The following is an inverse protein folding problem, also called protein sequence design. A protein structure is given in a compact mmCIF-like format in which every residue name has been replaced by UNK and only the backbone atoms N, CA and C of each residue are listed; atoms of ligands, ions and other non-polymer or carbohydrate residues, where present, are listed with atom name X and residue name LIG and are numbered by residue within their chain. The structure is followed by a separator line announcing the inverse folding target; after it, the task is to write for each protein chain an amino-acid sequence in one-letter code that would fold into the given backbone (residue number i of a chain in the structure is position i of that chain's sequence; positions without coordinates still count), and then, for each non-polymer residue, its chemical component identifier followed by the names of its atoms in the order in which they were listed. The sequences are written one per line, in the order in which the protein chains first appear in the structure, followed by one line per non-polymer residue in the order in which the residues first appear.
data_IF_136442596448
#
_entry.id   IF_136442596448
#
_cell.length_a   1.000
_cell.length_b   1.000
_cell.length_c   1.000
_cell.angle_alpha   90.00
_cell.angle_beta   90.00
_cell.angle_gamma   90.00
#
_symmetry.space_group_name_H-M   'P 1'
#
loop_
_entity.id
_entity.type
_entity.pdbx_description
1 polymer ?
#
# COMPACT_ATOMS: atom_id res chain seq x y z
N UNK A 1 -18.42 -11.89 5.76
CA UNK A 1 -19.48 -11.28 5.12
C UNK A 1 -19.06 -10.91 3.94
N UNK A 2 -19.80 -11.39 3.06
CA UNK A 2 -19.68 -11.42 1.10
C UNK A 2 -21.13 -10.98 0.75
N UNK A 3 -22.03 -10.35 1.29
CA UNK A 3 -23.05 -10.85 1.46
C UNK A 3 -23.82 -8.88 1.22
N UNK A 4 -22.92 -8.17 1.04
CA UNK A 4 -23.44 -6.85 0.99
C UNK A 4 -23.04 -5.90 -0.55
N UNK A 5 -22.11 -6.88 -1.47
CA UNK A 5 -22.11 -5.93 -2.87
C UNK A 5 -23.52 -6.31 -3.63
N UNK A 6 -24.61 -7.53 -3.41
CA UNK A 6 -25.02 -7.95 -4.15
C UNK A 6 -26.55 -7.30 -4.24
N UNK A 7 -26.66 -6.19 -3.52
CA UNK A 7 -27.63 -5.39 -3.21
C UNK A 7 -27.57 -3.97 -3.76
N UNK A 8 -26.50 -4.02 -4.69
CA UNK A 8 -26.03 -2.52 -5.12
C UNK A 8 -26.93 -2.47 -6.62
N UNK A 9 -27.94 -2.07 -7.28
CA UNK A 9 -28.84 -2.06 -7.82
C UNK A 9 -28.11 -1.07 -9.21
N UNK A 10 -27.13 -1.37 -9.96
CA UNK A 10 -26.53 -0.54 -10.76
C UNK A 10 -27.74 0.42 -11.80
N UNK A 11 -28.01 1.52 -12.00
CA UNK A 11 -29.16 1.98 -12.85
C UNK A 11 -28.43 1.98 -14.12
N UNK A 12 -29.91 1.38 -15.22
CA UNK A 12 -29.02 1.50 -16.44
C UNK A 12 -28.48 2.28 -16.98
N UNK A 13 -28.53 3.17 -16.63
CA UNK A 13 -27.80 4.85 -17.35
C UNK A 13 -26.52 4.86 -16.52
N UNK A 14 -26.52 4.57 -15.81
CA UNK A 14 -24.84 4.20 -15.23
C UNK A 14 -23.82 3.29 -15.76
N UNK A 15 -24.61 2.04 -16.03
CA UNK A 15 -23.74 0.78 -17.08
C UNK A 15 -23.25 1.19 -18.65
N UNK A 16 -24.05 1.96 -18.74
CA UNK A 16 -24.36 2.88 -20.76
C UNK A 16 -22.91 3.64 -20.22
N UNK A 17 -22.74 4.40 -19.24
CA UNK A 17 -22.12 5.89 -18.97
C UNK A 17 -20.74 5.24 -18.00
N UNK A 18 -21.02 4.22 -17.49
CA UNK A 18 -19.46 3.89 -16.12
C UNK A 18 -18.98 2.52 -16.45
N UNK A 19 -19.32 1.76 -17.77
CA UNK A 19 -19.32 0.36 -17.24
C UNK A 19 -18.38 -0.56 -16.51
N UNK A 20 -19.14 -1.32 -15.53
CA UNK A 20 -18.14 -2.14 -14.50
C UNK A 20 -17.21 -3.30 -15.30
N UNK A 21 -15.96 -2.82 -15.11
CA UNK A 21 -14.89 -3.59 -15.78
C UNK A 21 -14.79 -4.91 -14.66
N UNK A 22 -15.01 -6.11 -15.68
CA UNK A 22 -14.39 -7.63 -15.05
C UNK A 22 -13.13 -7.56 -14.20
N UNK A 23 -13.07 -8.21 -13.50
CA UNK A 23 -11.79 -7.98 -12.19
C UNK A 23 -11.00 -8.29 -12.99
N UNK A 24 -9.52 -7.88 -12.54
CA UNK A 24 -8.46 -8.32 -13.61
C UNK A 24 -8.29 -7.56 -15.04
N UNK A 25 -9.19 -6.97 -15.39
CA UNK A 25 -9.10 -6.24 -16.55
C UNK A 25 -9.00 -4.59 -16.12
N UNK A 26 -7.81 -4.05 -17.01
CA UNK A 26 -8.14 -2.79 -17.01
C UNK A 26 -8.02 -1.86 -18.48
N UNK A 27 -8.92 -1.00 -17.99
CA UNK A 27 -8.85 -0.01 -19.40
C UNK A 27 -7.87 0.94 -20.01
N UNK A 28 -7.81 1.44 -20.91
CA UNK A 28 -6.39 2.03 -21.70
C UNK A 28 -6.37 3.45 -21.25
N UNK A 29 -7.23 3.92 -20.32
CA UNK A 29 -7.69 5.26 -19.67
C UNK A 29 -6.85 4.92 -18.24
N UNK A 30 -6.70 4.24 -17.86
CA UNK A 30 -5.91 4.07 -16.71
C UNK A 30 -4.58 4.41 -16.80
N UNK A 31 -3.97 4.42 -17.89
CA UNK A 31 -2.44 5.14 -17.36
C UNK A 31 -2.88 6.63 -17.47
N UNK A 32 -3.86 7.75 -18.14
CA UNK A 32 -3.92 9.07 -18.30
C UNK A 32 -3.76 10.00 -17.02
N UNK A 33 -3.86 9.55 -15.80
CA UNK A 33 -4.43 10.06 -15.10
C UNK A 33 -2.41 10.04 -13.91
N UNK A 34 -1.74 8.80 -14.59
CA UNK A 34 -0.91 8.16 -13.60
C UNK A 34 0.51 8.36 -14.20
N UNK A 35 1.28 8.76 -13.15
CA UNK A 35 2.73 8.99 -13.51
C UNK A 35 3.48 8.37 -12.81
N UNK A 36 4.61 7.93 -12.92
CA UNK A 36 5.96 7.43 -12.38
C UNK A 36 6.81 8.48 -11.84
N UNK A 37 7.08 8.91 -10.45
CA UNK A 37 8.09 9.58 -9.96
C UNK A 37 8.94 9.25 -8.69
N UNK A 38 9.92 9.63 -8.91
CA UNK A 38 10.97 9.53 -8.10
C UNK A 38 11.50 10.63 -7.16
N UNK A 39 11.64 10.55 -5.89
CA UNK A 39 12.21 11.39 -4.70
C UNK A 39 12.91 10.26 -3.94
N UNK A 40 13.76 11.35 -2.94
CA UNK A 40 14.42 10.68 -2.14
C UNK A 40 13.61 11.41 -0.79
N UNK A 41 13.33 10.55 0.33
CA UNK A 41 13.56 11.26 1.70
C UNK A 41 13.84 10.00 2.52
N UNK A 42 14.52 11.42 3.81
CA UNK A 42 15.65 11.14 4.69
C UNK A 42 14.83 11.08 5.78
N UNK A 43 15.14 10.29 6.77
CA UNK A 43 14.30 9.84 8.02
C UNK A 43 14.62 8.77 8.53
N UNK A 44 13.76 8.63 9.81
CA UNK A 44 13.49 7.10 10.37
C UNK A 44 12.42 6.26 10.02
N UNK A 45 12.81 5.27 9.90
CA UNK A 45 11.55 4.28 9.50
C UNK A 45 11.43 3.33 10.66
N UNK A 46 10.20 2.11 11.14
CA UNK A 46 10.07 1.58 11.31
C UNK A 46 10.28 0.59 10.46
N UNK A 47 11.16 -0.79 11.40
CA UNK A 47 10.74 -1.63 10.28
C UNK A 47 10.72 -3.39 11.20
N UNK A 48 8.96 -3.72 11.63
CA UNK A 48 8.27 -4.35 12.13
C UNK A 48 8.70 -5.86 11.71
N UNK A 49 9.58 -5.97 10.68
CA UNK A 49 9.45 -7.58 10.52
C UNK A 49 10.89 -7.69 11.40
N UNK A 50 12.15 -6.29 11.47
CA UNK A 50 12.89 -6.85 12.56
C UNK A 50 12.68 -7.41 13.64
N UNK A 51 13.59 -8.42 14.15
CA UNK A 51 13.36 -9.17 15.87
C UNK A 51 13.19 -7.96 17.01
N UNK A 52 13.58 -7.18 16.94
CA UNK A 52 13.61 -6.27 18.35
C UNK A 52 12.38 -5.37 18.31
N UNK A 53 11.81 -4.82 16.60
CA UNK A 53 10.76 -4.51 16.39
C UNK A 53 9.52 -5.72 16.52
N UNK A 54 9.62 -6.41 16.18
CA UNK A 54 8.89 -7.77 16.44
C UNK A 54 8.29 -8.24 17.70
N UNK A 55 9.56 -8.07 18.40
CA UNK A 55 9.33 -8.22 20.11
C UNK A 55 8.02 -7.31 20.25
N UNK A 56 9.03 -6.07 20.05
CA UNK A 56 8.17 -4.81 20.88
C UNK A 56 6.17 -4.95 20.55
N UNK A 57 6.05 -5.18 19.01
CA UNK A 57 5.04 -4.89 18.70
C UNK A 57 4.66 -6.16 19.47
N UNK A 58 4.59 -7.37 19.61
CA UNK A 58 4.03 -8.33 19.99
C UNK A 58 3.91 -8.53 21.33
N UNK A 59 4.77 -8.04 22.16
CA UNK A 59 4.44 -7.42 23.05
C UNK A 59 2.86 -6.53 23.63
N UNK A 60 3.07 -5.75 22.27
CA UNK A 60 1.73 -4.74 22.62
C UNK A 60 0.53 -5.04 22.15
N UNK A 61 0.84 -5.78 20.74
CA UNK A 61 -0.38 -6.05 19.94
C UNK A 61 -1.08 -7.75 19.82
N UNK A 62 0.02 -8.40 20.03
CA UNK A 62 -0.06 -10.09 20.41
C UNK A 62 -2.01 -10.05 21.04
N UNK A 63 -2.59 -9.46 21.71
CA UNK A 63 -4.22 -9.58 22.34
C UNK A 63 -4.74 -9.51 21.13
N UNK A 64 -4.57 -8.27 20.57
CA UNK A 64 -5.24 -7.90 19.13
C UNK A 64 -4.90 -9.02 17.84
N UNK A 65 -3.97 -9.39 18.23
CA UNK A 65 -3.60 -10.48 16.86
C UNK A 65 -4.78 -11.73 16.97
N UNK A 66 -4.66 -12.30 18.63
CA UNK A 66 -5.61 -13.30 18.80
C UNK A 66 -6.91 -13.13 18.79
N UNK A 67 -7.16 -11.85 18.86
CA UNK A 67 -8.32 -11.36 18.60
C UNK A 67 -8.90 -11.16 17.32
N UNK A 68 -8.03 -10.68 16.19
CA UNK A 68 -8.44 -10.42 14.55
C UNK A 68 -7.94 -12.44 14.46
N UNK A 69 -8.45 -13.54 14.87
CA UNK A 69 -7.99 -15.07 14.51
C UNK A 69 -6.37 -15.34 14.20
N UNK A 70 -5.81 -14.75 14.33
CA UNK A 70 -4.47 -14.82 14.09
C UNK A 70 -3.71 -15.84 15.51
N UNK A 71 -3.49 -16.92 15.37
CA UNK A 71 -2.46 -17.39 16.36
C UNK A 71 -1.84 -17.05 17.47
N UNK A 72 -0.42 -16.40 16.70
CA UNK A 72 0.54 -15.48 17.28
C UNK A 72 0.81 -13.70 16.90
N UNK A 73 1.25 -12.68 17.18
CA UNK A 73 2.09 -11.91 16.18
C UNK A 73 3.65 -11.82 16.43
N UNK A 74 3.64 -13.18 15.07
CA UNK A 74 5.33 -12.95 14.76
C UNK A 74 5.86 -12.81 13.31
N UNK A 75 6.38 -13.15 12.54
CA UNK A 75 6.91 -12.48 11.30
C UNK A 75 5.89 -12.76 10.29
N UNK A 76 5.51 -13.67 10.48
CA UNK A 76 3.94 -14.56 8.90
C UNK A 76 2.79 -13.66 9.63
N UNK A 77 2.21 -13.48 10.36
CA UNK A 77 1.42 -12.21 10.85
C UNK A 77 1.41 -10.91 10.58
N UNK A 78 2.75 -10.51 10.45
CA UNK A 78 2.79 -9.36 9.85
C UNK A 78 3.11 -8.98 8.47
N UNK A 79 3.77 -10.21 7.59
CA UNK A 79 3.60 -10.70 6.08
C UNK A 79 1.76 -10.76 5.34
N UNK A 80 0.72 -11.35 6.84
CA UNK A 80 -0.25 -11.68 6.35
C UNK A 80 -1.02 -10.60 5.76
N UNK A 81 -1.91 -10.37 4.85
CA UNK A 81 -2.66 -9.38 4.16
C UNK A 81 -4.29 -9.52 4.40
N UNK A 82 -4.38 -10.72 5.16
CA UNK A 82 -5.68 -10.69 5.50
C UNK A 82 -6.28 -9.48 7.00
N UNK A 83 -5.94 -9.71 7.92
CA UNK A 83 -6.41 -8.90 8.79
C UNK A 83 -5.95 -7.28 8.77
N UNK A 84 -6.31 -6.51 7.62
CA UNK A 84 -6.05 -5.02 7.44
C UNK A 84 -6.12 -4.31 8.78
N UNK A 85 -7.12 -4.77 9.90
CA UNK A 85 -6.97 -4.25 10.62
C UNK A 85 -6.08 -4.01 12.07
N UNK A 86 -5.33 -5.12 12.00
CA UNK A 86 -4.11 -5.22 12.55
C UNK A 86 -3.06 -4.44 12.03
N UNK A 87 -2.41 -4.49 10.56
CA UNK A 87 -1.46 -3.65 10.01
C UNK A 87 -1.58 -2.43 10.40
N UNK A 88 -3.50 -1.74 10.23
CA UNK A 88 -3.43 -0.38 10.36
C UNK A 88 -3.35 -0.11 11.38
N UNK A 89 -3.65 -1.01 12.80
CA UNK A 89 -3.60 -0.57 14.18
C UNK A 89 -2.10 -0.57 14.71
N UNK A 90 -1.25 -1.15 14.40
CA UNK A 90 -0.01 -1.12 14.08
C UNK A 90 1.13 0.25 14.00
N UNK A 91 0.40 0.32 12.47
CA UNK A 91 0.71 1.83 11.79
C UNK A 91 0.51 3.08 12.34
N UNK A 92 -0.83 3.29 13.01
CA UNK A 92 -1.38 4.29 13.92
C UNK A 92 -0.59 4.47 14.53
N UNK A 93 0.31 3.38 15.39
CA UNK A 93 0.65 3.82 16.87
C UNK A 93 1.92 3.46 16.34
N UNK A 94 2.93 3.31 15.39
CA UNK A 94 4.10 3.30 15.17
C UNK A 94 4.13 5.00 14.00
N UNK A 95 3.21 5.44 13.68
CA UNK A 95 2.82 7.13 13.10
C UNK A 95 3.29 8.32 14.21
N UNK A 96 2.95 7.70 16.09
CA UNK A 96 3.04 8.33 16.98
C UNK A 96 4.45 8.47 17.69
N UNK A 97 5.30 7.98 17.01
CA UNK A 97 6.84 7.24 17.63
C UNK A 97 7.88 8.85 16.83
N UNK A 98 8.56 8.83 17.52
CA UNK A 98 9.47 9.79 17.77
C UNK A 98 11.00 8.99 16.98
N UNK A 99 11.71 8.97 16.27
CA UNK A 99 12.94 8.56 15.84
C UNK A 99 14.27 9.10 16.76
N UNK A 100 15.58 8.55 16.85
CA UNK A 100 16.81 8.81 17.28
C UNK A 100 16.56 10.44 17.91
N UNK A 101 16.68 10.95 16.73
CA UNK A 101 16.74 12.53 16.31
C UNK A 101 15.93 13.69 16.76
N UNK A 102 14.67 12.39 17.31
CA UNK A 102 13.74 14.08 18.18
C UNK A 102 12.66 14.35 16.95
N UNK A 103 12.55 13.77 15.76
CA UNK A 103 11.58 13.81 14.69
C UNK A 103 11.06 12.71 14.53
N UNK A 104 9.83 13.03 14.34
CA UNK A 104 9.01 11.97 13.98
C UNK A 104 9.40 11.08 13.00
N UNK A 105 8.86 9.88 13.10
CA UNK A 105 9.16 8.80 11.89
C UNK A 105 8.84 9.09 10.51
N UNK A 106 9.65 8.87 9.77
CA UNK A 106 9.03 8.70 8.42
C UNK A 106 8.18 7.82 7.58
N UNK A 107 8.01 6.82 8.00
CA UNK A 107 7.41 5.43 7.46
C UNK A 107 7.74 4.70 8.24
N UNK A 108 7.39 3.39 7.70
CA UNK A 108 7.46 2.07 7.80
C UNK A 108 8.06 1.27 6.35
N UNK A 109 9.21 0.97 6.60
CA UNK A 109 9.90 0.43 5.83
C UNK A 109 9.92 -1.52 5.86
N UNK A 110 9.46 -2.76 4.68
CA UNK A 110 8.69 -3.84 4.86
C UNK A 110 8.93 -4.23 3.61
N UNK A 111 9.04 -5.82 3.82
CA UNK A 111 9.43 -6.68 2.05
C UNK A 111 7.81 -6.84 1.96
N UNK A 112 7.98 -7.03 0.41
CA UNK A 112 6.77 -7.08 -0.32
C UNK A 112 6.35 -8.67 0.14
N UNK A 113 5.04 -8.88 -0.32
CA UNK A 113 4.46 -10.32 0.43
C UNK A 113 4.57 -11.25 -1.29
N UNK A 114 4.92 -10.18 -2.43
CA UNK A 114 4.83 -10.83 -3.53
C UNK A 114 6.66 -11.21 -4.33
N UNK A 115 7.18 -11.47 -3.47
CA UNK A 115 8.34 -11.68 -3.61
C UNK A 115 9.82 -11.05 -2.83
N UNK A 116 10.45 -12.16 -2.06
CA UNK A 116 11.76 -12.29 -1.56
C UNK A 116 12.66 -11.04 -1.95
N UNK A 117 13.05 -10.24 -1.60
CA UNK A 117 14.04 -8.79 -1.54
C UNK A 117 13.70 -8.15 -2.02
N UNK A 118 12.75 -7.98 -2.19
CA UNK A 118 11.80 -6.61 -2.80
C UNK A 118 10.99 -5.56 -1.47
N UNK A 119 11.71 -4.66 -0.91
CA UNK A 119 11.90 -3.72 -0.15
C UNK A 119 10.70 -2.55 -0.36
N UNK A 120 9.62 -2.34 0.17
CA UNK A 120 8.67 -1.02 0.40
C UNK A 120 8.35 -0.76 0.96
N UNK A 121 7.87 1.00 1.19
CA UNK A 121 7.89 1.84 2.25
C UNK A 121 6.52 2.31 1.90
N UNK A 122 5.69 2.76 3.30
CA UNK A 122 4.70 3.74 3.71
C UNK A 122 5.62 4.72 4.39
N UNK A 123 4.89 5.88 3.66
CA UNK A 123 5.29 7.31 4.13
C UNK A 123 4.25 8.04 4.72
N UNK A 124 4.53 8.81 6.06
CA UNK A 124 3.73 9.32 6.50
C UNK A 124 3.47 10.80 6.28
N UNK A 125 2.62 11.00 5.65
CA UNK A 125 2.03 12.53 5.22
C UNK A 125 2.08 13.32 6.63
N UNK A 126 2.95 14.24 6.45
CA UNK A 126 3.06 15.50 7.77
C UNK A 126 2.18 16.07 7.17
N UNK A 127 1.16 16.97 8.49
CA UNK A 127 -0.15 17.87 8.75
C UNK A 127 0.25 19.08 7.99
N UNK A 128 1.06 19.44 8.08
CA UNK A 128 1.87 20.57 7.98
C UNK A 128 2.39 20.93 6.24
N UNK A 129 2.37 20.24 5.31
CA UNK A 129 3.23 19.75 4.37
C UNK A 129 2.35 20.18 3.24
N UNK A 130 2.72 21.35 2.54
CA UNK A 130 1.98 21.75 1.19
C UNK A 130 1.82 20.46 0.18
N UNK A 131 0.97 20.87 -0.58
CA UNK A 131 0.79 19.62 -1.55
C UNK A 131 1.94 18.86 -1.91
N UNK A 132 3.00 18.90 -2.38
CA UNK A 132 4.30 18.99 -2.80
C UNK A 132 5.03 19.02 -1.25
N UNK A 133 5.21 17.31 -0.89
CA UNK A 133 5.97 17.73 0.25
C UNK A 133 7.99 18.23 -0.06
N UNK A 134 8.08 19.24 1.31
CA UNK A 134 9.67 19.69 0.69
C UNK A 134 10.83 18.54 1.28
N UNK A 135 10.12 17.75 1.82
CA UNK A 135 11.21 16.57 2.36
C UNK A 135 11.55 15.36 1.32
N UNK A 136 10.18 15.93 0.14
CA UNK A 136 10.86 14.62 -1.03
C UNK A 136 11.62 15.06 -2.24
N UNK A 137 12.84 15.04 -2.18
CA UNK A 137 14.11 16.16 -2.60
C UNK A 137 15.36 15.15 -3.04
N UNK A 138 16.11 15.57 -4.17
CA UNK A 138 15.54 16.14 -5.25
C UNK A 138 14.54 14.63 -5.59
N UNK A 139 13.79 15.81 -6.29
CA UNK A 139 12.32 14.91 -7.24
C UNK A 139 12.51 14.96 -8.93
N UNK A 140 12.45 14.32 -9.46
CA UNK A 140 12.65 13.84 -11.05
C UNK A 140 11.22 14.58 -11.57
N UNK A 141 11.05 14.97 -12.16
CA UNK A 141 10.22 15.09 -13.25
C UNK A 141 9.03 13.62 -13.38
N UNK A 142 8.02 13.48 -12.95
CA UNK A 142 7.43 12.39 -13.31
C UNK A 142 7.55 12.22 -14.61
N UNK A 143 7.14 10.69 -15.22
CA UNK A 143 7.18 10.10 -16.66
C UNK A 143 5.87 9.72 -16.61
N UNK A 144 4.43 9.78 -17.03
CA UNK A 144 3.58 9.74 -17.70
C UNK A 144 3.77 8.14 -17.70
N UNK A 145 2.51 7.49 -17.16
CA UNK A 145 2.94 5.57 -17.29
C UNK A 145 2.07 5.26 -18.47
N UNK A 146 2.84 4.81 -19.81
CA UNK A 146 2.16 4.42 -20.53
C UNK A 146 2.06 2.77 -20.83
N UNK A 147 1.05 2.06 -21.74
CA UNK A 147 0.63 0.69 -21.94
C UNK A 147 1.78 -0.44 -22.31
N UNK A 148 2.47 0.40 -22.39
CA UNK A 148 4.30 -0.03 -22.95
C UNK A 148 5.17 0.25 -22.12
N UNK A 149 4.99 0.48 -20.83
CA UNK A 149 6.09 0.69 -19.85
C UNK A 149 6.43 -1.12 -19.46
N UNK A 150 7.42 -1.41 -19.53
CA UNK A 150 8.45 -2.50 -18.74
C UNK A 150 8.11 -2.74 -17.49
N UNK A 151 7.90 -1.68 -16.75
CA UNK A 151 7.52 -2.28 -14.86
C UNK A 151 5.81 -1.90 -15.17
N UNK A 152 5.19 -1.96 -15.67
CA UNK A 152 3.62 -1.78 -15.53
C UNK A 152 3.30 -3.43 -16.08
N UNK A 153 3.92 -3.63 -17.17
CA UNK A 153 3.47 -4.83 -17.76
C UNK A 153 4.23 -5.99 -16.94
N UNK A 154 5.30 -5.59 -16.20
CA UNK A 154 5.67 -6.62 -15.51
C UNK A 154 4.83 -7.35 -14.08
N UNK A 155 4.30 -5.64 -13.48
CA UNK A 155 3.17 -5.61 -12.85
C UNK A 155 1.84 -6.42 -12.71
N UNK A 156 1.21 -6.16 -14.05
CA UNK A 156 0.24 -6.79 -14.42
C UNK A 156 0.24 -8.42 -14.64
N UNK A 157 1.60 -9.27 -15.36
CA UNK A 157 1.77 -10.51 -15.55
C UNK A 157 1.42 -11.09 -14.50
N UNK A 158 1.85 -10.19 -13.17
CA UNK A 158 2.69 -10.60 -11.95
C UNK A 158 1.02 -10.85 -10.81
N UNK A 159 0.55 -10.06 -11.33
CA UNK A 159 -1.11 -9.98 -10.65
C UNK A 159 -2.13 -10.28 -11.87
N UNK A 160 -1.71 -10.95 -13.43
CA UNK A 160 -3.03 -11.89 -13.82
C UNK A 160 -3.77 -10.71 -14.44
N UNK A 161 -3.17 -9.39 -14.97
CA UNK A 161 -4.29 -8.59 -15.12
C UNK A 161 -4.28 -8.20 -16.51
N UNK A 162 -4.85 -8.24 -17.47
CA UNK A 162 -4.77 -8.19 -18.96
C UNK A 162 -5.53 -6.35 -19.27
N UNK A 163 -5.47 -5.93 -20.13
CA UNK A 163 -5.59 -4.84 -20.76
C UNK A 163 -7.02 -5.34 -21.41
N UNK A 164 -8.16 -4.44 -21.07
CA UNK A 164 -9.60 -4.49 -21.28
C UNK A 164 -9.35 -4.37 -23.07
N UNK A 165 -10.38 -5.04 -23.71
CA UNK A 165 -9.84 -5.69 -25.54
C UNK A 165 -11.00 -4.38 -25.56
N UNK A 166 -10.94 -2.92 -25.38
CA UNK A 166 -11.75 -1.78 -25.94
C UNK A 166 -11.11 -2.12 -27.46
N UNK A 167 -12.31 -2.39 -28.46
CA UNK A 167 -12.64 -1.61 -29.50
C UNK A 167 -12.16 0.02 -29.81
#
# INVERSE_FOLDING_TARGET
MIADLADIVVDGQDDDNFPTLEPGRLPASWCDPRMAVRAALTGWFAVPGHPESLATLRARFRVTAIQLGLDDLDGAAIRDGRPRALTQKMSSWINTLTGPDGDPVAGVEFDSRHGDGLRLWVIYEQPDDPANSPKLLPRNSGDGITREDPDLQTAMRMLGLVWDAQR
#
